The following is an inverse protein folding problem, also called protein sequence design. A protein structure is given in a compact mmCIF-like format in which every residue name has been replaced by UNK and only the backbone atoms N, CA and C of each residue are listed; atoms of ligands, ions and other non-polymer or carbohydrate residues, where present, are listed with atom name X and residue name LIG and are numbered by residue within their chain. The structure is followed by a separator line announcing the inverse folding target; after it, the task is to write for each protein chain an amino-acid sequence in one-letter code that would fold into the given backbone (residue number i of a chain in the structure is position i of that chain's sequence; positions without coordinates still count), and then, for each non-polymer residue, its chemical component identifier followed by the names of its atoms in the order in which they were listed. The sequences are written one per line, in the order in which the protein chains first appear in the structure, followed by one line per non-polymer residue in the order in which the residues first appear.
data_IF_198888037479
#
_entry.id   IF_198888037479
#
_cell.length_a   1.000
_cell.length_b   1.000
_cell.length_c   1.000
_cell.angle_alpha   90.00
_cell.angle_beta   90.00
_cell.angle_gamma   90.00
#
_symmetry.space_group_name_H-M   'P 1'
#
loop_
_entity.id
_entity.type
_entity.pdbx_description
1 polymer ?
#
# COMPACT_ATOMS: atom_id res chain seq x y z
N UNK A 1 -1.87 -16.56 13.11
CA UNK A 1 -1.36 -15.21 13.82
C UNK A 1 -2.34 -14.55 14.55
N UNK A 2 -2.75 -14.36 15.40
CA UNK A 2 -3.64 -13.42 15.71
C UNK A 2 -3.01 -11.72 15.10
N UNK A 3 -3.81 -10.99 14.08
CA UNK A 3 -3.16 -10.07 13.73
C UNK A 3 -2.95 -8.74 14.80
N UNK A 4 -2.63 -8.47 15.60
CA UNK A 4 -2.79 -7.39 16.14
C UNK A 4 -3.00 -5.99 15.70
N UNK A 5 -4.31 -5.16 16.15
CA UNK A 5 -4.17 -3.44 15.26
C UNK A 5 -2.71 -3.33 15.75
N UNK A 6 -2.25 -1.98 15.10
CA UNK A 6 -0.96 -0.92 15.27
C UNK A 6 -1.47 0.06 14.92
N UNK A 7 -0.13 1.23 14.87
CA UNK A 7 -0.25 2.31 14.67
C UNK A 7 0.89 2.71 13.60
N UNK A 8 0.27 3.21 11.99
CA UNK A 8 1.63 3.36 10.55
C UNK A 8 1.49 4.71 10.92
N UNK A 9 2.62 5.03 10.95
CA UNK A 9 2.95 6.17 10.69
C UNK A 9 2.96 6.99 9.35
N UNK A 10 2.33 8.23 9.74
CA UNK A 10 1.84 9.11 8.26
C UNK A 10 2.74 10.47 8.14
N UNK A 11 3.36 10.45 6.85
CA UNK A 11 4.49 11.41 6.23
C UNK A 11 3.00 12.87 6.93
N UNK A 12 1.85 12.99 6.76
CA UNK A 12 1.36 13.84 7.24
C UNK A 12 -0.08 14.01 8.10
N UNK A 13 -0.10 14.24 9.30
CA UNK A 13 -1.40 14.28 10.07
C UNK A 13 -0.87 13.26 10.97
N UNK A 14 -1.99 12.71 12.05
CA UNK A 14 -1.69 11.60 13.02
C UNK A 14 -1.67 10.11 12.39
N UNK A 15 -1.10 9.36 13.08
CA UNK A 15 -1.02 7.79 12.41
C UNK A 15 -1.92 7.33 12.48
N UNK A 16 -2.07 6.62 11.55
CA UNK A 16 -2.76 5.98 10.78
C UNK A 16 -3.18 4.75 11.68
N UNK A 17 -4.70 4.72 12.24
CA UNK A 17 -4.57 3.56 13.22
C UNK A 17 -5.23 2.14 12.28
N UNK A 18 -4.78 1.28 12.52
CA UNK A 18 -4.78 0.17 11.85
C UNK A 18 -5.82 -1.24 13.02
N UNK A 19 -6.96 -1.34 12.80
CA UNK A 19 -7.61 -2.46 13.74
C UNK A 19 -7.06 -3.88 13.46
N UNK A 20 -6.93 -5.08 14.47
CA UNK A 20 -6.95 -6.55 14.06
C UNK A 20 -7.59 -6.91 12.84
N UNK A 21 -6.94 -7.90 12.98
CA UNK A 21 -7.57 -8.60 11.87
C UNK A 21 -7.27 -8.63 9.87
N UNK A 22 -8.34 -8.88 9.27
CA UNK A 22 -7.62 -8.63 7.92
C UNK A 22 -7.04 -7.09 7.58
N UNK A 23 -8.02 -5.89 7.91
CA UNK A 23 -6.73 -4.64 8.30
C UNK A 23 -5.26 -4.67 8.50
N UNK A 24 -4.85 -5.43 9.74
CA UNK A 24 -3.73 -5.66 9.70
C UNK A 24 -3.00 -6.68 9.15
N UNK A 25 -3.54 -7.54 8.41
CA UNK A 25 -3.13 -8.50 7.75
C UNK A 25 -2.85 -7.85 6.11
N UNK A 26 -3.60 -6.83 5.43
CA UNK A 26 -3.55 -6.11 4.41
C UNK A 26 -1.96 -5.15 4.75
N UNK A 27 -2.24 -4.29 6.01
CA UNK A 27 -1.25 -3.34 6.07
C UNK A 27 -0.12 -3.93 6.72
N UNK A 28 -0.32 -5.40 6.96
CA UNK A 28 1.34 -5.85 6.90
C UNK A 28 2.92 -5.82 5.90
N UNK A 29 1.86 -5.87 4.80
CA UNK A 29 2.46 -5.55 3.54
C UNK A 29 2.97 -3.90 3.29
N UNK A 30 2.29 -3.20 3.77
CA UNK A 30 2.54 -1.46 3.14
C UNK A 30 4.06 -1.43 3.05
N UNK A 31 5.04 -1.02 1.90
CA UNK A 31 6.27 -0.80 1.45
C UNK A 31 6.35 -0.17 2.50
N UNK A 32 7.90 0.71 2.63
CA UNK A 32 9.05 1.47 2.76
C UNK A 32 8.84 2.71 1.78
N UNK A 33 8.65 2.12 0.55
CA UNK A 33 8.90 3.27 -0.52
C UNK A 33 7.83 3.02 -1.72
N UNK A 34 7.34 4.03 -2.52
CA UNK A 34 6.40 4.10 -3.66
C UNK A 34 6.98 4.17 -5.04
N UNK A 35 5.91 3.71 -6.29
CA UNK A 35 6.90 4.06 -7.21
C UNK A 35 6.43 5.68 -7.58
N UNK A 36 7.99 6.57 -8.58
CA UNK A 36 7.95 7.55 -8.72
C UNK A 36 7.43 7.73 -10.69
N UNK A 37 6.10 7.42 -10.84
CA UNK A 37 5.68 7.25 -12.28
C UNK A 37 5.96 8.90 -12.89
N UNK A 38 6.71 9.46 -13.89
CA UNK A 38 6.91 10.26 -15.00
C UNK A 38 5.58 10.45 -16.07
N UNK A 39 5.37 9.15 -16.24
CA UNK A 39 3.91 9.12 -16.94
C UNK A 39 3.03 7.90 -16.86
N UNK A 40 1.89 7.55 -17.53
CA UNK A 40 1.18 6.50 -16.99
C UNK A 40 1.52 5.32 -17.54
N UNK A 41 2.37 5.02 -18.55
CA UNK A 41 3.09 3.74 -19.19
C UNK A 41 4.12 3.18 -17.73
N UNK A 42 4.66 4.33 -16.77
CA UNK A 42 5.80 3.82 -16.01
C UNK A 42 5.09 3.51 -14.81
N UNK A 43 3.50 3.79 -14.70
CA UNK A 43 2.84 2.95 -13.48
C UNK A 43 3.07 1.25 -13.78
N UNK A 44 3.51 0.71 -12.62
CA UNK A 44 3.46 -0.31 -12.63
C UNK A 44 2.38 -1.10 -12.51
N UNK A 45 1.77 -2.32 -13.09
CA UNK A 45 0.67 -3.17 -12.87
C UNK A 45 0.55 -4.03 -11.61
N UNK A 46 2.15 -4.49 -11.27
CA UNK A 46 2.42 -5.17 -9.88
C UNK A 46 3.64 -5.13 -9.39
N UNK A 47 3.66 -5.83 -8.23
CA UNK A 47 5.14 -5.70 -7.57
C UNK A 47 5.52 -7.01 -6.51
N UNK A 48 6.26 -7.27 -6.37
CA UNK A 48 6.99 -8.26 -5.61
C UNK A 48 5.88 -8.33 -4.12
N UNK A 49 5.90 -7.15 -3.71
CA UNK A 49 4.86 -6.67 -2.51
C UNK A 49 3.26 -7.26 -2.64
N UNK A 50 3.12 -6.76 -3.76
CA UNK A 50 1.29 -7.50 -4.36
C UNK A 50 1.57 -9.09 -4.67
N UNK A 51 2.24 -9.20 -5.45
CA UNK A 51 2.40 -10.65 -5.19
C UNK A 51 2.39 -11.55 -3.93
N UNK A 52 2.82 -11.00 -2.98
CA UNK A 52 3.36 -11.67 -1.48
C UNK A 52 2.18 -11.44 -1.12
N UNK A 53 1.19 -10.32 -0.99
CA UNK A 53 -0.24 -10.41 -0.65
C UNK A 53 -1.21 -11.31 -1.16
N UNK A 54 -1.19 -11.40 -2.64
CA UNK A 54 -1.97 -12.13 -3.11
C UNK A 54 -1.70 -13.43 -2.72
N UNK A 55 -0.52 -14.11 -2.44
CA UNK A 55 -0.41 -15.25 -1.87
C UNK A 55 -0.57 -15.68 -0.42
N UNK A 56 -0.82 -14.47 0.17
CA UNK A 56 -0.90 -14.85 1.80
C UNK A 56 -2.82 -14.34 1.72
N UNK A 57 -3.67 -13.70 1.13
CA UNK A 57 -5.06 -13.91 0.59
C UNK A 57 -5.42 -14.75 0.23
N UNK A 58 -5.04 -15.83 -0.82
CA UNK A 58 -5.08 -17.26 -1.38
C UNK A 58 -5.22 -18.03 -0.39
N UNK A 59 -3.74 -18.03 0.58
CA UNK A 59 -3.50 -18.82 1.67
C UNK A 59 -5.07 -18.92 2.36
N UNK A 60 -5.70 -17.68 2.95
CA UNK A 60 -6.40 -17.41 3.84
C UNK A 60 -8.12 -17.63 3.64
N UNK A 61 -7.74 -18.22 2.10
CA UNK A 61 -9.58 -18.60 1.37
C UNK A 61 -9.98 -17.83 0.07
N UNK A 62 -9.29 -16.83 0.50
CA UNK A 62 -9.98 -15.60 -0.79
C UNK A 62 -9.58 -15.97 -2.36
N UNK A 63 -10.43 -15.80 -3.13
CA UNK A 63 -10.11 -16.09 -4.43
C UNK A 63 -10.51 -15.04 -5.58
N UNK A 64 -10.17 -15.46 -6.85
CA UNK A 64 -9.88 -14.17 -7.85
C UNK A 64 -8.95 -13.19 -7.41
N UNK A 65 -8.01 -13.45 -6.40
CA UNK A 65 -6.93 -12.57 -6.06
C UNK A 65 -5.50 -12.92 -6.95
N UNK A 66 -5.13 -11.57 -7.73
CA UNK A 66 -3.76 -12.04 -8.51
C UNK A 66 -3.09 -10.80 -8.00
N UNK A 67 -1.39 -10.92 -8.74
CA UNK A 67 -0.94 -9.87 -8.16
C UNK A 67 -1.11 -8.54 -8.11
N UNK A 68 -2.09 -8.36 -9.82
CA UNK A 68 -2.62 -7.37 -10.37
C UNK A 68 -3.48 -6.55 -9.31
N UNK A 69 -4.46 -7.45 -9.02
CA UNK A 69 -5.58 -7.51 -8.21
C UNK A 69 -5.43 -6.81 -6.97
N UNK A 70 -4.41 -7.49 -6.40
CA UNK A 70 -3.67 -6.89 -5.36
C UNK A 70 -3.46 -5.40 -5.42
N UNK A 71 -2.19 -5.22 -6.52
CA UNK A 71 -1.92 -4.09 -6.58
C UNK A 71 -2.82 -2.85 -6.43
N UNK A 72 -3.67 -2.99 -7.89
CA UNK A 72 -5.10 -2.22 -7.43
C UNK A 72 -5.47 -2.23 -5.96
N UNK A 73 -5.59 -3.46 -5.43
CA UNK A 73 -6.37 -3.21 -3.67
C UNK A 73 -5.41 -1.78 -3.80
N UNK A 74 -4.20 -2.33 -3.46
CA UNK A 74 -2.99 -1.29 -2.39
C UNK A 74 -3.06 0.05 -3.22
N UNK A 75 -3.45 0.65 -4.16
CA UNK A 75 -3.47 1.65 -4.67
C UNK A 75 -4.66 2.51 -4.40
N UNK A 76 -6.00 1.21 -4.63
CA UNK A 76 -7.06 1.52 -3.47
C UNK A 76 -7.53 2.24 -2.22
N UNK A 77 -6.66 1.87 -1.80
CA UNK A 77 -6.52 2.27 -0.43
C UNK A 77 -5.65 2.88 0.27
N UNK A 78 -4.78 3.44 -0.68
CA UNK A 78 -3.54 4.31 -0.22
C UNK A 78 -2.25 3.85 0.24
N UNK A 79 -2.46 2.38 -0.19
CA UNK A 79 -1.08 1.75 0.52
C UNK A 79 -0.12 1.86 -0.65
N UNK A 80 -0.08 2.38 -1.70
CA UNK A 80 0.49 2.57 -2.85
C UNK A 80 0.18 3.91 -3.65
N UNK A 81 0.61 4.79 -3.25
CA UNK A 81 0.81 6.40 -4.37
C UNK A 81 1.28 6.00 -5.47
N UNK A 82 0.76 5.38 -6.68
CA UNK A 82 1.02 5.60 -8.06
C UNK A 82 0.27 7.27 -8.73
N UNK A 83 -0.29 8.13 -8.17
CA UNK A 83 0.10 9.52 -8.80
C UNK A 83 1.64 10.21 -9.51
N UNK A 84 1.61 10.21 -10.69
CA UNK A 84 2.63 11.35 -10.80
C UNK A 84 3.69 12.49 -10.14
N UNK A 85 4.72 12.15 -10.03
CA UNK A 85 5.65 13.05 -9.39
C UNK A 85 5.33 14.62 -9.90
N UNK A 86 4.45 15.35 -10.82
CA UNK A 86 4.27 16.55 -10.50
C UNK A 86 2.85 17.06 -10.18
N UNK A 87 1.90 15.56 -10.17
CA UNK A 87 0.36 16.01 -9.71
C UNK A 87 -0.35 16.06 -8.43
N UNK A 88 -0.83 17.52 -8.28
CA UNK A 88 -1.04 17.86 -7.13
C UNK A 88 -1.88 16.96 -6.22
N UNK A 89 -2.16 15.51 -6.57
CA UNK A 89 -3.06 14.44 -5.83
C UNK A 89 -1.75 13.95 -5.37
N UNK A 90 -0.24 13.69 -5.53
CA UNK A 90 0.99 13.05 -4.89
C UNK A 90 1.06 13.31 -3.90
N UNK A 91 0.93 12.22 -2.46
CA UNK A 91 1.24 12.18 -1.26
C UNK A 91 -0.37 12.18 -0.53
N UNK A 92 -1.40 12.39 -1.43
CA UNK A 92 -2.54 12.63 -0.89
C UNK A 92 -3.02 11.09 0.37
N UNK A 93 -2.36 10.44 0.06
CA UNK A 93 -2.77 8.62 0.97
C UNK A 93 -2.25 9.51 2.31
N UNK A 94 -0.97 10.47 2.68
CA UNK A 94 -0.82 10.92 3.72
C UNK A 94 0.49 9.73 4.53
N UNK A 95 0.45 8.34 3.67
CA UNK A 95 1.35 7.48 4.19
C UNK A 95 2.76 8.22 4.06
N UNK A 96 3.21 8.11 2.51
CA UNK A 96 4.41 8.81 1.74
C UNK A 96 3.95 10.11 1.37
N UNK A 97 5.84 10.82 1.51
CA UNK A 97 5.92 12.63 1.41
C UNK A 97 5.88 12.07 -0.19
N UNK A 98 6.16 13.45 -0.73
CA UNK A 98 5.54 13.92 -2.41
C UNK A 98 7.09 12.93 -3.14
N UNK A 99 7.96 12.72 -2.24
CA UNK A 99 9.18 12.16 -2.69
C UNK A 99 9.53 10.54 -2.20
N UNK A 100 7.53 9.85 -2.26
CA UNK A 100 7.52 8.54 -2.21
C UNK A 100 8.10 7.92 -1.05
N UNK A 101 8.67 8.35 -0.23
CA UNK A 101 9.32 7.63 1.17
C UNK A 101 7.94 7.88 2.41
N UNK A 102 7.51 6.62 3.33
CA UNK A 102 7.04 6.80 4.29
C UNK A 102 7.91 7.23 5.66
N UNK A 103 7.72 7.38 6.89
CA UNK A 103 8.53 7.89 8.02
C UNK A 103 8.89 6.31 8.45
N UNK A 104 10.04 6.00 8.77
CA UNK A 104 10.04 4.80 9.59
C UNK A 104 9.79 4.90 11.03
N UNK A 105 9.29 3.99 11.57
CA UNK A 105 8.79 3.92 12.95
C UNK A 105 9.74 4.02 14.05
#
# INVERSE_FOLDING_TARGET
MPLTGFALPRWAGEPLKIPSGLPALIWSFCPQTTPHPESPEQVPTSSPVSAALAKTLKRNGFRFIGPTSAYALMEAIGMVDTHWVGSHRRGVSGIFSPEGTRPSS
#
